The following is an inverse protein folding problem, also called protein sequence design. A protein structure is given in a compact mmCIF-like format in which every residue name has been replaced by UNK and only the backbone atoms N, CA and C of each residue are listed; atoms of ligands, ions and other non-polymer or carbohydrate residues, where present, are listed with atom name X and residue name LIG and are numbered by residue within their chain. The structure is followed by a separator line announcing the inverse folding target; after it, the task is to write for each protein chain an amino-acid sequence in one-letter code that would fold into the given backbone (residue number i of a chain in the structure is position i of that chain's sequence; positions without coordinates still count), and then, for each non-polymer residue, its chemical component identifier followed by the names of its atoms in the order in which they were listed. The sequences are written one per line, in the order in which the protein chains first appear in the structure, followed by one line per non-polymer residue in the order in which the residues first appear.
data_IF_312712592057
#
_entry.id   IF_312712592057
#
_cell.length_a   1.000
_cell.length_b   1.000
_cell.length_c   1.000
_cell.angle_alpha   90.00
_cell.angle_beta   90.00
_cell.angle_gamma   90.00
#
_symmetry.space_group_name_H-M   'P 1'
#
loop_
_entity.id
_entity.type
_entity.pdbx_description
1 polymer ?
#
# COMPACT_ATOMS: atom_id res chain seq x y z
N UNK A 1 8.46 16.12 -41.98
CA UNK A 1 6.94 15.20 -41.54
C UNK A 1 6.72 14.47 -40.16
N UNK A 2 7.52 14.91 -38.55
CA UNK A 2 7.43 14.43 -37.96
C UNK A 2 6.11 14.17 -37.18
N UNK A 3 6.10 12.75 -37.15
CA UNK A 3 4.53 11.80 -36.65
C UNK A 3 4.37 12.36 -35.31
N UNK A 4 3.14 12.96 -34.76
CA UNK A 4 2.28 13.16 -33.48
C UNK A 4 2.52 12.02 -32.79
N UNK A 5 3.41 12.29 -31.65
CA UNK A 5 3.87 11.29 -30.67
C UNK A 5 2.18 11.52 -29.89
N UNK A 6 1.79 10.25 -29.78
CA UNK A 6 0.38 10.30 -29.36
C UNK A 6 0.17 10.62 -27.44
N UNK A 7 -1.07 11.60 -26.98
CA UNK A 7 -0.90 12.06 -26.00
C UNK A 7 -1.39 10.67 -25.16
N UNK A 8 0.18 10.48 -24.28
CA UNK A 8 0.11 10.12 -22.86
C UNK A 8 -0.78 10.83 -22.14
N UNK A 9 -1.88 10.76 -21.68
CA UNK A 9 -2.67 11.34 -20.33
C UNK A 9 -1.60 10.75 -19.16
N UNK A 10 -0.81 11.93 -18.68
CA UNK A 10 0.19 12.14 -17.35
C UNK A 10 -0.85 11.62 -16.41
N UNK A 11 -0.40 10.55 -15.87
CA UNK A 11 -0.68 10.16 -14.63
C UNK A 11 -0.75 10.92 -13.54
N UNK A 12 -1.69 12.06 -13.16
CA UNK A 12 -1.94 12.49 -12.02
C UNK A 12 -1.60 11.98 -10.97
N UNK A 13 -0.16 11.93 -10.14
CA UNK A 13 -0.53 11.09 -8.76
C UNK A 13 -0.26 9.78 -8.59
N UNK A 14 1.13 9.32 -8.52
CA UNK A 14 1.15 7.56 -8.64
C UNK A 14 0.99 7.22 -7.32
N UNK A 15 0.09 6.22 -7.38
CA UNK A 15 -0.16 5.60 -6.21
C UNK A 15 -0.48 3.91 -6.25
N UNK A 16 0.22 3.16 -5.47
CA UNK A 16 -0.16 1.51 -5.56
C UNK A 16 -1.58 1.09 -5.10
N UNK A 17 -1.95 2.15 -4.02
CA UNK A 17 -2.61 2.04 -2.85
C UNK A 17 -4.28 2.23 -3.13
N UNK A 18 -4.67 1.18 -3.40
CA UNK A 18 -6.92 1.17 -3.88
C UNK A 18 -7.45 2.27 -3.28
N UNK A 19 -7.17 2.40 -1.63
CA UNK A 19 -7.86 3.21 -0.77
C UNK A 19 -7.80 4.15 -1.36
N UNK A 20 -6.56 4.52 -1.88
CA UNK A 20 -6.37 6.38 -2.57
C UNK A 20 -7.14 6.78 -3.83
N UNK A 21 -7.25 5.76 -4.42
CA UNK A 21 -8.17 6.03 -5.54
C UNK A 21 -9.88 6.26 -5.01
N UNK A 22 -10.11 4.93 -3.90
CA UNK A 22 -11.43 5.21 -3.53
C UNK A 22 -11.86 6.32 -2.70
N UNK A 23 -10.84 6.68 -2.04
CA UNK A 23 -11.32 7.98 -1.55
C UNK A 23 -11.64 9.43 -2.40
N UNK A 24 -11.16 9.25 -3.52
CA UNK A 24 -11.76 10.34 -4.83
C UNK A 24 -13.14 10.39 -4.83
N UNK A 25 -13.46 9.22 -5.28
CA UNK A 25 -15.02 8.64 -5.53
C UNK A 25 -15.76 8.49 -4.17
N UNK A 26 -15.62 8.62 -2.91
CA UNK A 26 -16.39 8.41 -1.61
C UNK A 26 -17.46 9.40 -1.72
N UNK A 27 -18.81 9.34 -1.90
CA UNK A 27 -20.49 9.63 -1.88
C UNK A 27 -20.46 9.90 -3.17
N UNK A 28 -19.77 9.25 -4.24
CA UNK A 28 -20.82 8.48 -5.52
C UNK A 28 -20.46 7.31 -6.03
N UNK A 29 -21.68 7.32 -6.26
CA UNK A 29 -22.17 5.47 -6.71
C UNK A 29 -21.53 5.23 -7.84
N UNK A 30 -20.73 4.46 -7.80
CA UNK A 30 -19.98 4.11 -8.89
C UNK A 30 -20.77 2.82 -8.98
N UNK A 31 -21.26 1.77 -10.00
CA UNK A 31 -21.34 1.01 -10.97
C UNK A 31 -20.47 -0.19 -10.22
N UNK A 32 -21.16 -1.66 -9.71
CA UNK A 32 -20.25 -2.85 -9.49
C UNK A 32 -19.13 -2.29 -8.45
N UNK A 33 -19.58 -1.95 -6.91
CA UNK A 33 -18.58 -1.72 -6.44
C UNK A 33 -19.50 -1.89 -4.95
N UNK A 34 -19.01 -2.56 -4.18
CA UNK A 34 -19.03 -2.89 -2.84
C UNK A 34 -18.28 -2.61 -1.94
N UNK A 35 -18.51 -2.04 -0.73
CA UNK A 35 -18.06 -1.40 0.61
C UNK A 35 -18.46 -2.09 1.48
N UNK A 36 -17.44 -2.70 2.89
CA UNK A 36 -18.01 -2.82 3.46
C UNK A 36 -16.98 -2.63 4.90
N UNK A 37 -17.44 -1.87 5.83
CA UNK A 37 -16.57 -1.45 6.84
C UNK A 37 -16.46 -2.32 8.45
N UNK A 38 -15.68 -3.01 8.74
CA UNK A 38 -15.65 -3.46 10.27
C UNK A 38 -14.78 -3.43 11.17
N UNK A 39 -14.91 -3.79 12.39
CA UNK A 39 -13.77 -3.83 12.71
C UNK A 39 -13.19 -4.83 13.52
N UNK A 40 -11.88 -5.05 13.73
CA UNK A 40 -11.57 -6.34 14.39
C UNK A 40 -10.46 -6.00 15.52
N UNK A 41 -10.57 -6.06 16.84
CA UNK A 41 -9.86 -6.12 17.96
C UNK A 41 -9.84 -4.12 18.03
N UNK A 42 -10.85 -3.68 18.07
CA UNK A 42 -10.42 -2.52 17.39
C UNK A 42 -9.68 -1.29 16.87
N UNK A 43 -9.47 -1.92 15.39
CA UNK A 43 -8.45 -1.80 14.07
C UNK A 43 -9.79 -2.14 13.06
N UNK A 44 -9.59 -0.69 12.67
CA UNK A 44 -10.65 -1.01 11.37
C UNK A 44 -10.17 -1.37 10.40
N UNK A 45 -11.44 -2.13 9.48
CA UNK A 45 -10.94 -2.81 8.23
C UNK A 45 -12.09 -2.64 7.41
N UNK A 46 -11.51 -2.19 5.92
CA UNK A 46 -12.31 -1.79 4.93
C UNK A 46 -12.49 -2.96 3.92
N UNK A 47 -13.15 -3.52 3.21
CA UNK A 47 -13.51 -4.55 2.55
C UNK A 47 -14.22 -3.83 1.37
N UNK A 48 -13.18 -3.62 0.21
CA UNK A 48 -13.20 -3.14 -1.03
C UNK A 48 -13.44 -4.16 -2.30
N UNK A 49 -15.23 -4.46 -2.85
CA UNK A 49 -15.36 -5.18 -3.59
C UNK A 49 -15.37 -4.41 -5.03
N UNK A 50 -14.50 -4.79 -5.67
CA UNK A 50 -14.16 -4.31 -7.24
C UNK A 50 -14.79 -4.94 -8.17
N UNK A 51 -15.95 -4.45 -8.92
CA UNK A 51 -16.35 -5.20 -10.06
C UNK A 51 -15.71 -4.98 -11.68
N UNK A 52 -16.12 -5.58 -12.35
CA UNK A 52 -15.36 -4.70 -14.32
C UNK A 52 -15.73 -3.47 -14.34
N UNK A 53 -16.74 -3.06 -14.07
CA UNK A 53 -16.93 -1.41 -14.39
C UNK A 53 -16.30 -0.40 -13.78
N UNK A 54 -16.34 -0.97 -12.63
CA UNK A 54 -15.33 -0.11 -11.04
C UNK A 54 -13.83 -0.01 -11.70
N UNK A 55 -13.32 -1.42 -11.53
CA UNK A 55 -11.51 -1.76 -12.58
C UNK A 55 -11.57 -0.91 -13.07
N UNK A 56 -12.67 -0.58 -14.42
CA UNK A 56 -11.90 0.37 -15.65
C UNK A 56 -12.00 1.99 -15.01
N UNK A 57 -12.90 2.49 -14.36
CA UNK A 57 -13.12 3.08 -13.55
C UNK A 57 -11.71 4.23 -12.41
N UNK A 58 -11.25 3.20 -11.53
CA UNK A 58 -10.40 3.10 -10.68
C UNK A 58 -9.25 2.56 -11.16
N UNK A 59 -8.66 2.35 -12.47
CA UNK A 59 -7.97 1.43 -13.01
C UNK A 59 -7.13 0.58 -11.89
N UNK A 60 -7.98 -0.12 -11.42
CA UNK A 60 -7.31 -1.00 -10.68
C UNK A 60 -8.34 -2.42 -11.31
N UNK A 61 -7.59 -3.63 -11.06
CA UNK A 61 -7.67 -5.03 -11.29
C UNK A 61 -9.24 -5.39 -10.75
N UNK A 62 -10.18 -6.06 -11.03
CA UNK A 62 -11.39 -6.38 -10.45
C UNK A 62 -11.07 -7.34 -9.32
N UNK A 63 -11.77 -7.88 -8.10
CA UNK A 63 -11.51 -8.29 -6.87
C UNK A 63 -11.71 -7.83 -5.67
N UNK A 64 -11.29 -8.43 -4.74
CA UNK A 64 -11.45 -7.89 -3.52
C UNK A 64 -9.91 -7.28 -2.70
N UNK A 65 -10.22 -5.89 -2.20
CA UNK A 65 -9.27 -5.39 -1.69
C UNK A 65 -9.80 -5.24 -0.14
N UNK A 66 -8.94 -5.35 0.71
CA UNK A 66 -9.35 -4.95 2.40
C UNK A 66 -7.59 -4.19 2.85
N UNK A 67 -8.38 -3.33 3.39
CA UNK A 67 -7.28 -1.99 3.93
C UNK A 67 -7.59 -2.13 6.06
N UNK A 68 -6.20 -2.11 6.24
CA UNK A 68 -6.28 -2.32 7.73
C UNK A 68 -5.88 -1.21 7.89
N UNK A 69 -6.50 -0.15 8.81
CA UNK A 69 -6.34 1.16 9.27
C UNK A 69 -5.25 1.14 10.35
N UNK A 70 -3.98 1.91 10.01
CA UNK A 70 -3.30 1.11 11.70
C UNK A 70 -3.14 3.20 12.19
N UNK A 71 -3.70 3.54 11.79
CA UNK A 71 -3.42 5.29 11.93
C UNK A 71 -3.62 5.28 13.61
N UNK A 72 -4.34 4.68 14.23
CA UNK A 72 -4.82 4.57 15.62
C UNK A 72 -3.88 4.09 17.10
N UNK A 73 -3.37 3.15 15.52
CA UNK A 73 -2.12 2.08 16.21
C UNK A 73 -0.94 2.31 16.84
N UNK A 74 -0.18 2.41 18.02
CA UNK A 74 0.86 2.22 18.15
C UNK A 74 1.66 1.53 18.24
N UNK A 75 2.65 1.27 16.93
CA UNK A 75 3.36 0.24 16.46
C UNK A 75 4.82 -0.02 17.23
N UNK A 76 4.68 0.89 18.45
CA UNK A 76 5.53 0.19 19.43
C UNK A 76 5.34 -0.49 20.88
N UNK A 77 3.74 -0.53 20.94
CA UNK A 77 3.19 -0.77 21.88
C UNK A 77 2.90 -2.85 22.05
N UNK A 78 3.47 -3.70 22.67
CA UNK A 78 3.74 -4.91 22.51
C UNK A 78 2.05 -5.58 22.04
N UNK A 79 1.29 -5.01 23.23
CA UNK A 79 -0.32 -5.66 23.13
C UNK A 79 -0.78 -5.19 21.39
N UNK A 80 -0.54 -4.03 20.96
CA UNK A 80 -1.46 -3.37 19.53
C UNK A 80 -0.14 -4.34 19.37
N UNK A 81 0.62 -4.47 18.95
CA UNK A 81 1.48 -5.71 17.82
C UNK A 81 0.77 -6.76 17.38
N UNK A 82 0.71 -7.60 18.79
CA UNK A 82 -0.77 -8.40 18.61
C UNK A 82 -1.56 -8.16 18.05
N UNK A 83 -2.31 -7.48 18.48
CA UNK A 83 -3.73 -6.70 18.10
C UNK A 83 -4.02 -6.81 16.26
N UNK A 84 -2.95 -6.06 16.05
CA UNK A 84 -2.55 -6.15 14.40
C UNK A 84 -2.55 -7.45 13.64
N UNK A 85 -1.33 -8.35 14.40
CA UNK A 85 -1.13 -9.65 13.82
C UNK A 85 -2.36 -10.35 13.93
N UNK A 86 -3.21 -10.90 14.86
CA UNK A 86 -4.18 -11.16 14.68
C UNK A 86 -5.10 -10.53 13.87
N UNK A 87 -5.47 -9.39 13.78
CA UNK A 87 -6.58 -8.63 12.71
C UNK A 87 -6.41 -9.18 10.87
N UNK A 88 -4.46 -8.78 10.80
CA UNK A 88 -4.42 -9.25 9.53
C UNK A 88 -4.50 -10.76 9.31
N UNK A 89 -4.01 -11.87 10.23
CA UNK A 89 -4.13 -12.97 10.10
C UNK A 89 -5.38 -13.62 9.90
N UNK A 90 -6.69 -12.90 10.42
CA UNK A 90 -7.74 -13.14 10.11
C UNK A 90 -8.42 -12.71 8.74
N UNK A 91 -8.16 -11.24 8.43
CA UNK A 91 -8.55 -10.85 7.10
C UNK A 91 -7.76 -11.88 5.67
N UNK A 92 -6.35 -12.60 6.38
CA UNK A 92 -5.90 -13.60 5.45
C UNK A 92 -6.42 -14.53 5.41
N UNK A 93 -6.98 -15.16 6.33
CA UNK A 93 -7.95 -16.10 6.47
C UNK A 93 -8.71 -16.21 5.80
N UNK A 94 -9.65 -15.56 6.02
CA UNK A 94 -11.15 -14.96 5.18
C UNK A 94 -10.83 -15.40 4.12
N UNK A 95 -9.49 -14.64 3.40
CA UNK A 95 -9.54 -14.52 1.92
C UNK A 95 -9.34 -16.26 1.37
N UNK A 96 -8.11 -16.99 2.24
CA UNK A 96 -8.20 -17.84 2.10
C UNK A 96 -9.27 -19.26 1.91
N UNK A 97 -10.10 -18.44 2.94
CA UNK A 97 -11.30 -19.37 3.17
C UNK A 97 -12.44 -19.16 1.64
N UNK A 98 -12.13 -17.99 1.65
CA UNK A 98 -13.82 -17.65 -0.13
C UNK A 98 -12.38 -17.87 -1.49
N UNK A 99 -11.25 -18.23 -0.99
CA UNK A 99 -10.40 -18.49 -2.18
C UNK A 99 -10.40 -20.46 -2.30
N UNK A 100 -10.98 -21.04 -1.30
CA UNK A 100 -10.74 -22.31 -1.28
C UNK A 100 -9.16 -22.94 -1.05
N UNK A 101 -8.33 -21.92 0.14
CA UNK A 101 -6.70 -22.17 -0.16
C UNK A 101 -6.35 -22.77 0.91
N UNK A 102 -7.02 -22.66 2.13
CA UNK A 102 -6.96 -23.44 3.30
C UNK A 102 -6.05 -24.71 3.28
N UNK A 103 -5.20 -24.68 4.18
CA UNK A 103 -4.27 -26.00 4.22
C UNK A 103 -3.45 -26.09 2.94
N UNK A 104 -3.56 -25.71 1.99
CA UNK A 104 -2.83 -25.83 0.45
C UNK A 104 -1.55 -25.42 0.78
N UNK A 105 -0.50 -25.85 -0.60
CA UNK A 105 0.95 -25.51 -0.31
C UNK A 105 0.96 -24.03 -1.04
N UNK A 106 1.39 -23.26 0.08
CA UNK A 106 2.20 -21.58 0.20
C UNK A 106 3.25 -21.50 -0.41
N UNK A 107 3.64 -20.43 -1.43
CA UNK A 107 4.68 -19.83 -1.88
C UNK A 107 4.65 -18.04 -1.70
N UNK A 108 5.33 -18.00 -0.49
CA UNK A 108 5.41 -17.00 -0.22
C UNK A 108 6.76 -15.82 -0.85
N UNK A 109 6.27 -14.75 -1.54
CA UNK A 109 7.77 -14.06 -1.79
C UNK A 109 7.51 -12.63 -1.75
N UNK A 110 8.38 -12.52 -1.47
CA UNK A 110 9.10 -10.92 -0.72
C UNK A 110 9.65 -10.33 -1.54
N UNK A 111 8.78 -9.16 -2.08
CA UNK A 111 9.68 -8.27 -3.22
C UNK A 111 10.03 -6.91 -2.47
N UNK A 112 10.97 -6.37 -3.62
CA UNK A 112 11.70 -4.71 -2.93
C UNK A 112 13.60 -5.51 -2.94
N UNK A 113 13.82 -4.55 -2.28
CA UNK A 113 15.78 -4.33 -2.43
C UNK A 113 16.01 -3.91 -0.88
N UNK A 114 16.41 -5.15 -0.63
CA UNK A 114 16.92 -4.66 0.99
C UNK A 114 17.79 -3.73 1.09
N UNK A 115 18.52 -3.47 -0.12
CA UNK A 115 19.80 -2.21 0.43
C UNK A 115 18.80 -0.93 0.43
N UNK A 116 17.70 -0.41 -0.07
CA UNK A 116 16.99 0.57 -0.10
C UNK A 116 15.83 0.75 1.19
N UNK A 117 16.19 0.96 2.47
CA UNK A 117 15.06 0.59 3.83
C UNK A 117 13.47 0.75 3.28
N UNK A 118 12.86 1.42 2.91
CA UNK A 118 11.46 1.70 1.84
C UNK A 118 10.89 0.29 1.57
N UNK A 119 11.43 0.10 0.69
CA UNK A 119 11.74 -1.13 -0.72
C UNK A 119 12.12 -2.78 0.18
N UNK A 120 12.13 -2.39 1.37
CA UNK A 120 13.07 -3.81 2.16
C UNK A 120 11.64 -4.87 2.70
N UNK A 121 10.59 -3.76 3.24
CA UNK A 121 9.75 -4.86 3.30
C UNK A 121 9.54 -5.99 3.14
N UNK A 122 9.76 -6.41 1.74
CA UNK A 122 9.31 -8.09 1.52
C UNK A 122 10.93 -8.80 1.67
N UNK A 123 11.81 -8.42 1.60
CA UNK A 123 12.86 -9.25 2.10
C UNK A 123 12.85 -9.34 3.73
N UNK A 124 12.52 -8.39 4.40
CA UNK A 124 12.10 -8.52 5.96
C UNK A 124 10.95 -9.30 6.87
N UNK A 125 10.06 -9.65 5.79
CA UNK A 125 8.96 -10.34 6.13
C UNK A 125 9.04 -12.27 5.72
N UNK A 126 10.02 -11.92 4.55
CA UNK A 126 10.46 -13.50 4.40
C UNK A 126 11.59 -13.72 5.38
N UNK A 127 12.54 -13.16 6.21
CA UNK A 127 13.69 -13.30 6.75
C UNK A 127 12.08 -14.20 8.31
N UNK A 128 11.12 -13.60 8.69
CA UNK A 128 10.65 -14.12 9.75
C UNK A 128 9.52 -15.11 9.48
N UNK A 129 9.82 -15.49 8.21
CA UNK A 129 8.18 -16.31 7.75
C UNK A 129 8.92 -18.07 8.03
N UNK A 130 7.87 -18.14 8.60
CA UNK A 130 7.93 -19.65 9.11
C UNK A 130 7.94 -20.40 8.00
N UNK A 131 8.95 -21.02 7.50
CA UNK A 131 9.40 -21.82 6.03
C UNK A 131 9.35 -23.54 6.20
N UNK A 132 8.46 -24.40 6.09
CA UNK A 132 7.90 -26.05 6.25
C UNK A 132 7.88 -26.75 5.45
N UNK A 133 8.34 -26.61 3.98
CA UNK A 133 8.91 -26.89 2.59
C UNK A 133 9.90 -28.04 2.92
N UNK A 134 10.67 -27.73 3.74
CA UNK A 134 11.51 -28.90 4.10
C UNK A 134 11.27 -30.26 5.12
N UNK A 135 10.68 -29.92 5.87
CA UNK A 135 9.85 -30.93 6.57
C UNK A 135 8.94 -31.86 5.86
N UNK A 136 7.57 -31.01 5.30
CA UNK A 136 7.32 -31.83 4.66
C UNK A 136 7.77 -32.86 3.70
N UNK A 137 9.21 -32.44 2.76
CA UNK A 137 9.68 -33.21 1.87
C UNK A 137 10.24 -34.40 2.43
N UNK A 138 10.78 -34.60 3.89
CA UNK A 138 10.79 -35.78 4.44
C UNK A 138 10.30 -36.29 5.63
N UNK A 139 8.72 -35.94 5.42
CA UNK A 139 7.31 -36.45 6.08
C UNK A 139 7.49 -36.28 7.61
N UNK A 140 8.08 -34.47 8.65
CA UNK A 140 8.39 -34.49 9.35
C UNK A 140 7.47 -33.18 9.88
N UNK A 141 6.67 -32.88 9.51
CA UNK A 141 5.68 -31.85 9.08
C UNK A 141 4.53 -32.33 10.43
N UNK A 142 5.00 -31.57 11.22
CA UNK A 142 3.36 -31.71 12.45
C UNK A 142 2.57 -30.90 11.84
N UNK A 143 1.59 -32.04 12.97
CA UNK A 143 0.15 -31.01 12.33
C UNK A 143 -0.10 -29.90 12.69
N UNK A 144 -1.17 -28.83 12.00
CA UNK A 144 -1.45 -27.70 12.12
C UNK A 144 -0.32 -26.51 11.70
N UNK A 145 0.74 -27.20 10.48
CA UNK A 145 1.38 -26.70 9.85
C UNK A 145 1.47 -26.90 8.61
N UNK A 146 0.88 -25.71 7.50
CA UNK A 146 1.03 -26.15 6.03
C UNK A 146 2.30 -26.49 5.40
N UNK A 147 2.15 -26.58 4.18
CA UNK A 147 3.97 -26.42 3.35
C UNK A 147 3.77 -25.40 3.07
N UNK A 148 4.89 -24.66 3.48
CA UNK A 148 4.90 -22.72 3.03
C UNK A 148 6.41 -23.30 2.58
N UNK A 149 6.92 -22.58 1.35
CA UNK A 149 8.20 -22.12 0.88
C UNK A 149 7.92 -20.88 0.90
N UNK A 150 9.39 -19.92 0.69
CA UNK A 150 9.41 -18.50 0.80
C UNK A 150 10.71 -18.48 0.59
N UNK A 151 10.70 -17.21 -0.33
CA UNK A 151 11.94 -16.63 -0.86
C UNK A 151 11.53 -15.10 -1.15
N UNK A 152 13.09 -14.45 -1.33
CA UNK A 152 13.17 -12.84 -2.07
C UNK A 152 14.00 -12.80 -2.99
N UNK A 153 13.25 -13.08 -4.30
CA UNK A 153 14.23 -12.83 -5.45
C UNK A 153 15.10 -11.94 -5.25
N UNK A 154 14.83 -10.40 -4.82
CA UNK A 154 15.58 -9.12 -5.28
C UNK A 154 15.14 -8.65 -6.84
N UNK A 155 16.16 -7.79 -6.85
CA UNK A 155 15.69 -6.77 -8.12
C UNK A 155 16.34 -6.85 -9.36
N UNK A 156 15.88 -7.04 -10.10
CA UNK A 156 16.58 -6.61 -11.34
C UNK A 156 18.06 -6.35 -11.94
N UNK A 157 18.23 -5.20 -10.65
CA UNK A 157 19.01 -4.44 -10.95
C UNK A 157 20.08 -5.12 -10.50
N UNK A 158 20.05 -6.07 -9.58
CA UNK A 158 21.03 -6.85 -9.08
C UNK A 158 21.52 -8.46 -9.47
N UNK A 159 20.23 -8.82 -9.57
CA UNK A 159 20.44 -9.91 -10.21
C UNK A 159 20.54 -10.44 -11.82
N UNK A 160 20.01 -9.17 -12.69
CA UNK A 160 20.24 -9.29 -14.02
C UNK A 160 19.03 -10.01 -14.84
N UNK A 161 17.81 -10.29 -13.74
CA UNK A 161 16.92 -11.33 -14.02
C UNK A 161 15.28 -10.58 -13.82
N UNK A 162 14.85 -10.32 -14.64
CA UNK A 162 13.36 -10.37 -14.07
C UNK A 162 12.87 -10.78 -12.85
N UNK A 163 12.54 -9.99 -11.86
CA UNK A 163 11.42 -10.61 -10.47
C UNK A 163 10.51 -11.57 -11.24
N UNK A 164 9.68 -11.24 -12.34
CA UNK A 164 8.47 -12.39 -12.64
C UNK A 164 8.97 -13.71 -13.29
N UNK A 165 10.08 -13.64 -14.12
CA UNK A 165 10.64 -15.19 -14.63
C UNK A 165 11.39 -15.88 -13.88
N UNK A 166 12.08 -15.20 -12.70
CA UNK A 166 12.28 -15.82 -11.48
C UNK A 166 11.25 -16.90 -10.66
N UNK A 167 9.85 -15.46 -10.33
CA UNK A 167 9.02 -16.10 -9.53
C UNK A 167 7.92 -17.25 -9.90
N UNK A 168 7.83 -17.13 -11.36
CA UNK A 168 7.25 -18.13 -12.47
C UNK A 168 7.98 -19.04 -13.23
N UNK A 169 9.46 -19.43 -13.02
CA UNK A 169 10.42 -20.66 -13.05
C UNK A 169 10.42 -21.23 -11.64
N UNK A 170 10.40 -20.12 -10.43
CA UNK A 170 10.12 -21.35 -9.33
C UNK A 170 8.74 -21.93 -9.74
N UNK A 171 7.92 -21.35 -9.09
CA UNK A 171 6.30 -22.21 -9.54
C UNK A 171 6.20 -22.93 -10.24
N UNK A 172 7.01 -23.38 -11.33
CA UNK A 172 6.81 -24.51 -12.55
C UNK A 172 7.81 -25.90 -11.76
N UNK A 173 8.54 -25.40 -10.87
CA UNK A 173 9.62 -26.39 -10.02
C UNK A 173 9.12 -26.69 -8.81
N UNK A 174 8.62 -25.83 -7.66
CA UNK A 174 8.01 -26.25 -6.76
C UNK A 174 6.52 -26.19 -6.90
N UNK A 175 5.95 -27.23 -6.83
CA UNK A 175 4.74 -27.51 -6.66
C UNK A 175 3.76 -27.13 -5.77
N UNK A 176 2.91 -25.85 -6.19
CA UNK A 176 2.65 -25.03 -4.80
C UNK A 176 1.24 -24.61 -5.62
N UNK A 177 0.30 -24.41 -4.62
CA UNK A 177 -1.10 -24.47 -5.15
C UNK A 177 -1.30 -22.24 -5.25
N UNK A 178 -0.64 -21.86 -4.43
CA UNK A 178 -1.18 -20.22 -4.31
C UNK A 178 0.45 -19.50 -3.56
N UNK A 179 0.00 -18.33 -4.13
CA UNK A 179 1.41 -17.36 -4.02
C UNK A 179 0.91 -16.31 -2.99
N UNK A 180 1.74 -15.96 -2.10
CA UNK A 180 1.76 -15.03 -0.95
C UNK A 180 2.74 -13.75 -1.42
N UNK A 181 2.28 -12.61 -2.24
CA UNK A 181 3.58 -11.45 -2.38
C UNK A 181 3.72 -10.39 -1.48
N UNK A 182 4.55 -10.10 -1.18
CA UNK A 182 5.00 -8.96 -0.25
C UNK A 182 5.16 -7.81 -0.92
N UNK A 183 4.90 -6.57 -0.49
CA UNK A 183 5.66 -5.12 -1.45
C UNK A 183 5.62 -4.26 -0.59
N UNK A 184 6.52 -3.53 -0.64
CA UNK A 184 6.25 -2.09 -0.44
C UNK A 184 5.70 -0.99 -1.57
N UNK A 185 4.92 -0.42 -1.18
CA UNK A 185 3.68 0.83 -2.15
C UNK A 185 4.04 1.84 -2.10
N UNK A 186 4.06 3.16 -2.97
CA UNK A 186 3.48 4.17 -2.80
C UNK A 186 1.99 4.36 -2.76
N UNK A 187 2.05 5.57 -1.59
CA UNK A 187 0.74 6.52 -1.78
C UNK A 187 0.74 7.78 -2.05
N UNK A 188 -0.45 8.19 -2.61
CA UNK A 188 -0.72 9.68 -2.42
C UNK A 188 -1.33 10.77 -1.44
N UNK A 189 -1.17 9.92 -0.08
CA UNK A 189 -1.43 10.67 1.05
C UNK A 189 -0.48 10.31 2.69
N UNK A 190 0.10 11.45 3.05
CA UNK A 190 1.28 11.28 4.13
C UNK A 190 0.82 10.55 5.13
N UNK A 191 -0.75 10.65 5.50
CA UNK A 191 -1.42 9.91 6.64
C UNK A 191 -0.95 8.48 6.56
N UNK A 192 -0.93 8.40 5.25
CA UNK A 192 -0.84 6.40 5.40
C UNK A 192 0.38 6.15 5.27
N UNK A 193 1.36 6.41 4.93
CA UNK A 193 2.63 5.88 5.23
C UNK A 193 2.95 5.23 6.71
N UNK A 194 3.24 4.00 6.23
CA UNK A 194 3.33 3.03 7.38
C UNK A 194 2.17 2.99 8.64
N UNK A 195 1.09 3.62 7.80
CA UNK A 195 -0.30 3.63 8.89
C UNK A 195 -1.05 2.71 7.94
N UNK A 196 -1.12 2.02 7.26
CA UNK A 196 -1.76 0.99 6.42
C UNK A 196 -1.28 -0.19 5.74
N UNK A 197 -2.13 -1.08 5.86
CA UNK A 197 -1.76 -2.68 5.18
C UNK A 197 -2.80 -2.42 4.43
N UNK A 198 -2.38 -3.02 2.81
CA UNK A 198 -3.50 -3.36 2.18
C UNK A 198 -3.32 -4.86 1.47
N UNK A 199 -4.46 -5.81 1.31
CA UNK A 199 -3.96 -6.64 1.12
C UNK A 199 -5.23 -7.25 0.00
N UNK A 200 -4.93 -8.08 -0.99
CA UNK A 200 -5.57 -8.25 -2.11
C UNK A 200 -5.64 -9.49 -3.37
N UNK A 201 -7.06 -10.30 -3.53
CA UNK A 201 -6.63 -11.54 -4.50
C UNK A 201 -6.59 -11.31 -6.07
N UNK A 202 -6.35 -9.94 -6.43
CA UNK A 202 -6.13 -9.49 -7.70
C UNK A 202 -4.79 -9.66 -8.13
N UNK A 203 -3.86 -10.12 -7.14
CA UNK A 203 -2.33 -9.51 -7.25
C UNK A 203 -1.84 -7.84 -7.56
N UNK A 204 -0.56 -8.04 -7.82
CA UNK A 204 0.24 -7.16 -8.08
C UNK A 204 1.12 -6.54 -9.08
N UNK A 205 1.70 -5.17 -9.48
CA UNK A 205 2.31 -4.56 -9.88
C UNK A 205 3.27 -4.24 -9.53
N UNK A 206 4.33 -5.10 -9.52
CA UNK A 206 5.93 -4.36 -8.42
C UNK A 206 6.02 -3.35 -9.00
N UNK A 207 6.17 -1.94 -8.48
CA UNK A 207 6.69 -0.78 -8.52
C UNK A 207 6.35 -0.01 -9.64
N UNK A 208 4.82 -0.49 -9.62
CA UNK A 208 3.90 0.64 -10.31
C UNK A 208 3.85 2.34 -10.05
N UNK A 209 3.91 2.61 -8.60
CA UNK A 209 3.89 3.77 -8.06
C UNK A 209 4.92 4.56 -7.88
N UNK A 210 6.70 3.73 -8.23
CA UNK A 210 7.87 4.30 -8.37
C UNK A 210 7.86 4.92 -10.14
N UNK A 211 6.77 4.61 -11.02
CA UNK A 211 7.04 4.86 -12.47
C UNK A 211 7.34 3.46 -13.12
N UNK A 212 7.77 2.06 -12.04
CA UNK A 212 8.50 1.20 -12.97
C UNK A 212 7.58 0.29 -13.59
N UNK A 213 7.34 -0.04 -14.84
CA UNK A 213 6.70 -0.89 -15.75
C UNK A 213 7.03 -2.43 -15.72
N UNK A 214 7.00 -3.16 -14.63
CA UNK A 214 6.97 -4.15 -14.39
C UNK A 214 6.02 -5.08 -14.63
N UNK A 215 6.47 -6.46 -15.38
CA UNK A 215 5.14 -7.72 -14.91
C UNK A 215 4.29 -7.44 -14.53
N UNK A 216 2.89 -7.66 -14.22
CA UNK A 216 1.58 -8.10 -13.29
C UNK A 216 2.32 -9.36 -12.84
N UNK A 217 1.92 -9.33 -11.52
CA UNK A 217 2.00 -10.97 -10.61
C UNK A 217 0.75 -11.49 -10.80
N UNK A 218 -0.06 -12.17 -11.08
CA UNK A 218 -1.89 -12.44 -10.92
C UNK A 218 -2.08 -13.57 -11.18
N UNK A 219 -3.04 -14.14 -11.00
CA UNK A 219 -3.53 -15.44 -11.41
C UNK A 219 -3.57 -15.41 -13.31
N UNK A 220 -3.75 -14.30 -13.83
CA UNK A 220 -3.94 -14.31 -15.44
C UNK A 220 -2.11 -14.46 -15.70
N UNK A 221 -1.42 -14.14 -15.00
CA UNK A 221 0.25 -14.09 -15.48
C UNK A 221 0.60 -15.64 -15.02
N UNK A 222 0.53 -15.81 -13.65
CA UNK A 222 1.12 -16.94 -13.27
C UNK A 222 0.55 -18.47 -13.30
N UNK A 223 -0.86 -18.13 -13.48
CA UNK A 223 -1.41 -19.64 -13.89
C UNK A 223 -2.49 -19.93 -12.44
N UNK A 224 -1.76 -19.30 -11.15
CA UNK A 224 -1.97 -19.97 -9.84
C UNK A 224 -2.63 -18.52 -8.98
N UNK A 225 -3.07 -18.91 -7.79
CA UNK A 225 -4.23 -18.00 -6.96
C UNK A 225 -2.57 -16.71 -6.81
N UNK A 226 -3.21 -15.45 -6.68
CA UNK A 226 -2.29 -14.54 -5.87
C UNK A 226 -2.47 -13.67 -5.29
N UNK A 227 -2.19 -13.50 -3.53
CA UNK A 227 -2.53 -12.95 -2.46
C UNK A 227 -1.86 -11.71 -2.71
N UNK A 228 -1.52 -10.34 -2.90
CA UNK A 228 -0.66 -9.45 -2.66
C UNK A 228 -0.60 -8.55 -1.29
N UNK A 229 0.18 -8.46 -0.31
CA UNK A 229 0.04 -7.52 0.78
C UNK A 229 0.99 -6.76 0.07
N UNK A 230 0.11 -5.41 0.42
CA UNK A 230 1.05 -3.91 0.44
C UNK A 230 1.43 -3.19 1.51
N UNK A 231 2.34 -2.41 1.71
CA UNK A 231 2.42 -1.55 2.83
C UNK A 231 3.05 -0.41 1.92
N UNK A 232 1.84 1.19 2.03
CA UNK A 232 2.89 2.06 1.43
C UNK A 232 3.76 2.78 2.61
N UNK A 233 5.09 2.65 1.96
CA UNK A 233 6.14 2.94 2.99
C UNK A 233 6.73 4.60 2.24
N UNK A 234 6.37 4.77 1.02
CA UNK A 234 6.77 5.95 0.36
C UNK A 234 5.68 7.45 -0.18
N UNK A 235 5.70 8.09 -0.50
CA UNK A 235 5.19 9.20 -1.37
C UNK A 235 5.86 10.08 -1.86
N UNK A 236 5.32 10.58 -3.06
CA UNK A 236 5.98 10.58 -4.11
C UNK A 236 6.46 12.03 -3.87
N UNK A 237 7.81 12.95 -4.03
CA UNK A 237 7.84 14.35 -3.86
C UNK A 237 6.76 15.30 -4.16
N UNK A 238 5.90 15.36 -5.32
CA UNK A 238 5.21 16.39 -5.90
C UNK A 238 3.80 16.52 -4.77
N UNK A 239 3.36 15.34 -4.51
CA UNK A 239 2.04 14.93 -3.63
C UNK A 239 2.60 15.88 -2.22
N UNK A 240 4.09 15.94 -1.27
CA UNK A 240 3.77 16.31 -0.18
C UNK A 240 4.01 17.58 -0.45
N UNK A 241 4.80 18.24 -1.98
CA UNK A 241 5.05 19.77 -1.76
C UNK A 241 3.66 20.55 -2.11
N UNK A 242 2.53 19.53 -3.21
CA UNK A 242 1.24 20.40 -3.26
C UNK A 242 0.78 20.24 -2.20
N UNK A 243 0.47 19.11 -1.20
CA UNK A 243 -0.25 19.31 -0.12
C UNK A 243 0.03 20.64 1.06
N UNK A 244 1.55 20.76 0.90
CA UNK A 244 2.02 21.61 1.84
C UNK A 244 1.56 23.06 1.41
N UNK A 245 1.31 22.99 0.04
CA UNK A 245 1.42 24.71 -0.29
C UNK A 245 -0.49 24.53 0.08
N UNK A 246 -0.86 23.46 -0.31
CA UNK A 246 -2.33 23.85 -0.21
C UNK A 246 -2.95 23.86 1.65
N UNK A 247 -1.96 22.97 2.03
CA UNK A 247 -2.07 23.51 3.89
C UNK A 247 -1.96 25.09 4.07
N UNK A 248 -0.28 25.32 3.22
CA UNK A 248 -0.44 26.90 3.87
C UNK A 248 -1.41 28.18 3.31
N UNK A 249 -2.01 27.48 2.43
CA UNK A 249 -2.82 28.73 1.23
C UNK A 249 -4.64 28.47 2.77
N UNK A 250 -4.70 27.22 2.90
CA UNK A 250 -5.90 27.09 3.86
C UNK A 250 -5.63 27.91 5.35
N UNK A 251 -4.20 27.56 5.30
CA UNK A 251 -4.27 28.65 6.79
C UNK A 251 -3.87 30.21 6.90
N UNK A 252 -3.57 30.54 5.46
CA UNK A 252 -3.93 31.79 5.35
C UNK A 252 -4.90 32.36 4.66
N UNK A 253 -5.83 31.78 4.43
CA UNK A 253 -7.69 31.93 4.50
C UNK A 253 -7.87 32.06 5.57
N UNK A 254 -7.83 31.20 6.63
CA UNK A 254 -8.74 31.26 7.56
C UNK A 254 -8.01 32.52 8.33
N UNK A 255 -6.97 32.98 8.20
CA UNK A 255 -6.22 34.40 8.69
C UNK A 255 -6.80 35.81 8.47
N UNK A 256 -7.04 35.43 6.96
CA UNK A 256 -7.63 36.21 6.18
C UNK A 256 -9.34 36.56 6.33
N UNK A 257 -9.94 35.74 7.31
CA UNK A 257 -11.24 35.51 7.32
C UNK A 257 -11.93 36.31 9.00
N UNK A 258 -10.48 36.52 9.49
CA UNK A 258 -10.54 36.63 11.14
C UNK A 258 -11.03 35.54 11.48
N UNK A 259 -10.96 34.33 11.04
CA UNK A 259 -11.45 32.93 11.59
C UNK A 259 -10.01 32.56 12.86
N UNK A 260 -9.34 32.84 12.81
CA UNK A 260 -8.24 32.73 13.83
C UNK A 260 -7.84 33.41 14.79
N UNK A 261 -7.92 33.23 15.93
CA UNK A 261 -7.68 33.64 17.40
C UNK A 261 -6.47 32.37 17.89
N UNK A 262 -6.11 31.82 17.37
CA UNK A 262 -5.31 30.42 17.60
C UNK A 262 -4.09 30.09 17.23
N UNK A 263 -3.22 31.19 16.14
CA UNK A 263 -1.62 30.82 16.04
C UNK A 263 -1.14 32.09 16.82
N UNK A 264 -1.91 32.23 17.90
CA UNK A 264 -1.20 33.54 18.79
C UNK A 264 -0.85 32.34 20.30
N UNK A 265 -1.55 31.81 20.46
CA UNK A 265 -1.16 30.99 21.93
C UNK A 265 -0.18 29.68 20.91
N UNK A 266 0.63 29.77 22.07
CA UNK A 266 1.85 28.75 21.99
C UNK A 266 1.45 27.34 22.57
N UNK A 267 0.32 27.01 21.95
CA UNK A 267 0.18 25.47 21.92
C UNK A 267 0.60 24.51 20.90
N UNK A 268 1.60 23.45 21.08
CA UNK A 268 2.06 22.73 20.23
C UNK A 268 0.64 21.98 19.35
N UNK A 269 -0.31 21.94 19.95
CA UNK A 269 -1.03 21.38 19.36
C UNK A 269 -2.10 22.02 18.10
N UNK A 270 -1.88 21.18 16.56
CA UNK A 270 -1.49 21.17 15.46
C UNK A 270 -2.70 22.44 15.13
N UNK A 271 -2.99 23.32 14.16
CA UNK A 271 -3.94 23.66 13.33
C UNK A 271 -4.24 22.93 12.08
N UNK A 272 -3.42 21.86 11.98
CA UNK A 272 -4.27 20.77 11.21
C UNK A 272 -5.60 20.04 11.10
N UNK A 273 -6.17 19.91 12.27
CA UNK A 273 -7.38 19.54 12.91
C UNK A 273 -8.40 20.57 11.98
N UNK A 274 -8.19 22.13 12.46
CA UNK A 274 -9.12 23.02 12.00
C UNK A 274 -9.00 23.00 10.23
N UNK A 275 -8.22 22.57 9.46
CA UNK A 275 -7.73 22.61 8.28
C UNK A 275 -8.71 21.98 7.00
N UNK A 276 -8.95 20.42 8.13
CA UNK A 276 -10.27 19.95 7.07
C UNK A 276 -11.28 20.31 7.06
N UNK A 277 -11.79 21.59 7.71
CA UNK A 277 -12.86 22.03 7.87
C UNK A 277 -13.40 23.00 6.39
N UNK A 278 -12.18 23.26 5.89
CA UNK A 278 -12.19 24.37 5.16
C UNK A 278 -11.74 23.54 3.55
N UNK A 279 -12.92 23.33 3.12
CA UNK A 279 -13.63 22.44 1.74
C UNK A 279 -13.35 23.09 0.57
N UNK A 280 -13.66 24.58 0.22
CA UNK A 280 -13.66 25.50 -0.95
C UNK A 280 -13.35 26.36 -0.34
N UNK A 281 -11.71 27.01 -0.86
CA UNK A 281 -11.21 28.61 -0.85
C UNK A 281 -11.84 28.69 -2.35
N UNK A 282 -12.16 29.88 -2.66
CA UNK A 282 -12.26 30.60 -3.65
C UNK A 282 -11.31 31.13 -4.53
N UNK A 283 -11.55 30.75 -5.83
CA UNK A 283 -10.46 30.99 -6.67
C UNK A 283 -9.77 32.20 -6.82
N UNK A 284 -10.59 33.18 -6.50
CA UNK A 284 -9.99 34.78 -6.30
C UNK A 284 -8.91 35.04 -4.90
N UNK A 285 -9.02 34.03 -3.87
CA UNK A 285 -8.70 34.02 -2.26
C UNK A 285 -7.07 33.28 -2.92
N UNK A 286 -6.69 32.09 -3.81
CA UNK A 286 -5.98 31.52 -4.07
C UNK A 286 -5.03 32.41 -5.50
N UNK A 287 -5.74 32.96 -6.02
CA UNK A 287 -4.69 33.95 -7.25
C UNK A 287 -4.51 35.19 -5.90
N UNK A 288 -5.11 35.90 -4.91
CA UNK A 288 -4.46 37.07 -4.49
C UNK A 288 -3.57 36.66 -3.62
N UNK A 289 -3.18 34.98 -3.12
CA UNK A 289 -2.25 34.41 -2.13
C UNK A 289 -0.83 34.39 -3.39
N UNK A 290 -1.14 33.49 -4.12
CA UNK A 290 0.25 32.63 -5.02
C UNK A 290 0.28 33.48 -6.93
N UNK A 291 -0.57 34.18 -6.64
CA UNK A 291 -0.85 35.03 -8.25
C UNK A 291 -1.29 34.19 -9.27
N UNK A 292 -0.43 33.67 -10.62
CA UNK A 292 -0.75 33.02 -11.49
C UNK A 292 -0.61 31.23 -11.39
N UNK A 293 0.08 31.07 -10.45
CA UNK A 293 0.00 29.82 -9.51
C UNK A 293 -1.46 29.47 -8.96
N UNK A 294 -1.80 30.36 -8.57
CA UNK A 294 -3.66 29.98 -7.94
C UNK A 294 -4.42 29.89 -8.77
N UNK A 295 -4.19 30.33 -9.98
CA UNK A 295 -5.40 30.59 -11.10
C UNK A 295 -5.17 28.47 -11.48
N UNK A 296 -3.76 27.88 -11.33
CA UNK A 296 -4.34 26.59 -12.15
C UNK A 296 -5.25 25.56 -11.32
N UNK A 297 -5.35 24.60 -12.20
CA UNK A 297 -6.19 23.46 -11.25
C UNK A 297 -5.18 23.07 -10.62
N UNK A 298 -5.49 22.17 -9.35
CA UNK A 298 -4.64 21.22 -8.33
C UNK A 298 -3.96 20.24 -9.36
N UNK A 299 -4.63 19.76 -11.12
CA UNK A 299 -4.08 18.93 -11.70
C UNK A 299 -2.63 19.36 -12.31
N UNK A 300 -2.81 21.27 -12.47
CA UNK A 300 -1.82 21.70 -13.10
C UNK A 300 -0.49 21.87 -12.15
N UNK A 301 -1.00 22.53 -11.40
CA UNK A 301 -0.16 22.46 -9.81
C UNK A 301 0.56 21.58 -10.08
N UNK A 302 0.07 20.40 -9.77
CA UNK A 302 0.99 19.02 -9.42
C UNK A 302 1.86 18.98 -11.10
N UNK A 303 1.05 19.15 -12.09
CA UNK A 303 2.11 18.32 -13.44
C UNK A 303 3.17 19.99 -13.39
N UNK A 304 3.10 21.53 -12.90
CA UNK A 304 4.20 21.92 -12.86
C UNK A 304 5.07 21.35 -11.68
N UNK A 305 4.72 21.73 -10.71
CA UNK A 305 5.88 21.15 -9.24
C UNK A 305 6.33 19.84 -9.61
N UNK A 306 5.94 18.93 -10.64
CA UNK A 306 6.71 17.35 -11.24
C UNK A 306 7.33 17.71 -12.08
N UNK A 307 7.57 18.82 -12.88
CA UNK A 307 8.50 19.55 -14.07
C UNK A 307 9.51 20.31 -13.13
N UNK A 308 8.98 21.06 -12.16
CA UNK A 308 10.19 21.22 -11.70
C UNK A 308 11.12 20.62 -10.84
N UNK A 309 10.65 19.48 -9.84
CA UNK A 309 11.41 18.75 -9.24
C UNK A 309 11.62 17.76 -10.24
N UNK A 310 11.74 17.31 -11.60
CA UNK A 310 12.45 16.26 -12.38
C UNK A 310 13.47 17.30 -13.66
N UNK A 311 13.83 18.15 -13.32
CA UNK A 311 14.93 18.92 -14.44
C UNK A 311 15.85 18.18 -14.71
N UNK A 312 16.19 16.94 -13.67
CA UNK A 312 17.55 16.26 -13.89
C UNK A 312 17.27 14.40 -14.23
N UNK A 313 15.70 14.42 -14.30
CA UNK A 313 15.46 13.68 -14.59
C UNK A 313 15.07 11.99 -13.33
N UNK A 314 15.51 12.90 -12.06
CA UNK A 314 15.30 12.05 -11.25
C UNK A 314 13.67 11.78 -10.56
N UNK A 315 13.37 10.59 -10.18
CA UNK A 315 12.25 10.34 -9.60
C UNK A 315 12.46 10.16 -7.94
N UNK A 316 12.27 11.56 -6.99
CA UNK A 316 12.21 11.73 -5.59
C UNK A 316 11.02 11.23 -5.00
N UNK A 317 11.15 10.13 -4.07
CA UNK A 317 10.24 9.75 -3.01
C UNK A 317 10.86 10.18 -1.58
N UNK A 318 9.60 10.38 -0.97
CA UNK A 318 9.71 10.89 0.31
C UNK A 318 9.07 9.83 1.46
N UNK A 319 9.83 9.96 2.70
CA UNK A 319 9.68 8.85 3.52
C UNK A 319 10.01 9.22 5.17
N UNK A 320 9.46 9.09 6.25
CA UNK A 320 10.00 9.44 7.46
C UNK A 320 10.93 9.13 7.40
N UNK A 321 11.86 9.67 8.59
CA UNK A 321 12.98 9.35 9.28
C UNK A 321 13.70 8.50 10.11
N UNK A 322 12.44 7.85 10.89
CA UNK A 322 12.28 6.66 11.31
C UNK A 322 12.15 5.69 10.25
N UNK A 323 12.19 5.55 9.30
CA UNK A 323 11.46 4.41 8.72
C UNK A 323 12.40 3.22 8.55
N UNK A 324 13.29 3.00 9.24
CA UNK A 324 13.81 2.25 9.41
C UNK A 324 13.35 0.88 10.19
N UNK A 325 12.42 1.39 11.47
CA UNK A 325 12.31 0.94 12.63
C UNK A 325 10.50 0.51 12.09
N UNK A 326 10.09 1.26 11.65
CA UNK A 326 9.10 1.29 11.00
C UNK A 326 8.77 0.01 10.36
N UNK A 327 9.65 0.17 9.31
CA UNK A 327 9.51 -0.94 8.29
C UNK A 327 10.24 -2.24 9.20
N UNK A 328 11.21 -2.81 9.98
CA UNK A 328 11.50 -3.44 10.63
C UNK A 328 10.49 -4.01 11.25
N UNK A 329 9.64 -3.53 12.08
CA UNK A 329 8.23 -3.74 13.02
C UNK A 329 7.25 -4.12 12.21
N UNK A 330 7.05 -3.42 11.47
CA UNK A 330 5.64 -3.89 10.41
C UNK A 330 6.05 -5.23 9.48
N UNK A 331 7.22 -5.21 9.19
CA UNK A 331 8.01 -6.79 8.52
C UNK A 331 7.63 -8.06 9.70
N UNK A 332 8.06 -7.73 11.26
CA UNK A 332 7.44 -8.57 11.88
C UNK A 332 5.53 -8.79 11.94
N UNK A 333 5.48 -7.92 12.02
CA UNK A 333 3.74 -8.26 11.82
C UNK A 333 3.33 -8.68 10.93
N UNK A 334 3.62 -8.39 10.04
CA UNK A 334 2.97 -9.04 8.09
C UNK A 334 4.07 -11.03 8.08
N UNK A 335 5.00 -10.91 8.32
CA UNK A 335 5.19 -12.26 8.78
C UNK A 335 4.62 -13.48 9.66
N UNK A 336 3.91 -12.46 10.92
CA UNK A 336 3.64 -13.08 12.01
C UNK A 336 1.62 -13.13 11.34
N UNK A 337 1.22 -12.58 10.96
CA UNK A 337 -0.01 -12.38 10.19
C UNK A 337 -0.20 -13.34 9.55
N UNK A 338 0.86 -13.70 8.54
CA UNK A 338 0.63 -14.67 7.41
C UNK A 338 0.99 -15.59 8.05
N UNK A 339 2.04 -16.20 9.16
CA UNK A 339 2.35 -17.46 10.16
C UNK A 339 1.06 -17.89 10.59
N UNK A 340 -0.10 -17.05 10.98
CA UNK A 340 -1.32 -17.14 11.73
C UNK A 340 -2.02 -17.58 10.90
N UNK A 341 -2.27 -17.26 9.36
CA UNK A 341 -2.88 -17.37 8.68
C UNK A 341 -3.21 -18.53 7.54
N UNK A 342 -2.00 -19.18 7.95
CA UNK A 342 -1.11 -20.05 6.85
C UNK A 342 -1.22 -21.38 7.98
N UNK A 343 -0.81 -21.41 8.87
CA UNK A 343 -0.50 -22.40 10.18
C UNK A 343 -1.33 -22.49 11.02
N UNK A 344 -2.73 -23.37 10.82
CA UNK A 344 -3.62 -23.20 11.64
C UNK A 344 -3.57 -23.71 13.32
N UNK A 345 -2.37 -24.35 13.66
CA UNK A 345 -1.92 -25.02 14.34
C UNK A 345 -1.18 -23.78 15.64
N UNK A 346 -0.74 -22.66 15.16
CA UNK A 346 -0.38 -20.97 15.82
C UNK A 346 -1.32 -20.37 16.04
N UNK A 347 -2.85 -20.45 14.84
CA UNK A 347 -3.81 -19.47 15.39
C UNK A 347 -5.03 -19.96 16.56
N UNK A 348 -4.88 -21.28 17.00
CA UNK A 348 -5.64 -22.02 18.16
C UNK A 348 -4.67 -21.98 19.17
N UNK A 349 -3.52 -21.74 19.05
CA UNK A 349 -2.73 -22.05 20.07
C UNK A 349 -2.83 -20.06 20.85
N UNK A 350 -3.16 -19.08 20.52
CA UNK A 350 -3.79 -17.54 21.24
C UNK A 350 -4.66 -17.94 22.11
N UNK A 351 -5.34 -18.35 21.34
CA UNK A 351 -7.00 -18.37 21.79
C UNK A 351 -7.35 -19.39 23.37
N UNK A 352 -6.47 -19.31 24.35
CA UNK A 352 -6.58 -19.74 26.00
C UNK A 352 -6.21 -18.75 26.66
#
# INVERSE_FOLDING_TARGET
MNGIKTNEKIIIGRTDLAKDEYEKYQGKQLPDFGNEEFEIKNISVTKNIVGNQAATILQKQPGNYYTIDLSNCNIHDTKTLEDIEHTLATVLKDMLEELHLVGKKAFVVGLGNSNVTPDAIGPYVIDNTIVTRHLYLIDALSEGFSCVSAMSPGVMGTTGIETYDIIESMIKKIDVDFVIVVDALATNSIKRINKTIQLTDTGIKPGSGVGNKRKELSLQTLGIPVIAIGVPTVVDATTITVDAIQMTLKYLYLESENKTSYANKLSPTLVYENLNSVEDMSDTHKEAFLGPFGKLTEEQQRTLIEEVLTPQGYNLMVTPKEIDVEVEDLSKIIANGINLAVHSGLYNGQSE
#
